data_IF_116400411555
#
_entry.id   IF_116400411555
#
_cell.length_a   1.000
_cell.length_b   1.000
_cell.length_c   1.000
_cell.angle_alpha   90.00
_cell.angle_beta   90.00
_cell.angle_gamma   90.00
#
_symmetry.space_group_name_H-M   'P 1'
#
loop_
_entity.id
_entity.type
_entity.pdbx_description
1 polymer ?
#
# COMPACT_ATOMS: atom_id res chain seq x y z
N UNK A 1 19.06 -17.78 -6.67
CA UNK A 1 20.50 -17.62 -7.05
C UNK A 1 20.71 -18.99 -8.08
N UNK A 2 21.55 -18.57 -9.05
CA UNK A 2 22.70 -19.87 -10.16
C UNK A 2 23.40 -19.23 -10.36
N UNK A 3 24.90 -19.93 -9.81
CA UNK A 3 26.14 -19.48 -9.94
C UNK A 3 26.51 -18.36 -9.54
N UNK A 4 25.71 -17.73 -8.39
CA UNK A 4 26.34 -16.54 -8.03
C UNK A 4 25.55 -15.42 -8.60
N UNK A 5 24.46 -15.32 -9.39
CA UNK A 5 23.97 -14.28 -10.07
C UNK A 5 22.37 -14.66 -10.08
N UNK A 6 22.16 -13.36 -9.29
CA UNK A 6 20.26 -12.89 -9.23
C UNK A 6 19.76 -13.14 -10.83
N UNK A 7 18.86 -13.75 -11.36
CA UNK A 7 18.44 -13.35 -12.76
C UNK A 7 16.92 -12.41 -12.14
N UNK A 8 16.80 -11.99 -12.86
CA UNK A 8 15.74 -10.52 -12.99
C UNK A 8 14.66 -11.06 -13.63
N UNK A 9 13.63 -11.61 -12.99
CA UNK A 9 12.16 -11.98 -14.20
C UNK A 9 11.47 -11.23 -13.62
N UNK A 10 10.14 -11.25 -14.10
CA UNK A 10 8.70 -10.18 -14.50
C UNK A 10 8.25 -10.67 -12.70
N UNK A 11 8.25 -11.95 -12.44
CA UNK A 11 7.90 -12.52 -10.69
C UNK A 11 8.96 -11.84 -9.95
N UNK A 12 10.03 -11.67 -10.25
CA UNK A 12 11.02 -11.03 -9.37
C UNK A 12 10.76 -9.39 -9.05
N UNK A 13 10.33 -8.85 -10.41
CA UNK A 13 10.00 -7.37 -9.99
C UNK A 13 8.46 -6.72 -9.39
N UNK A 14 7.42 -7.91 -9.64
CA UNK A 14 6.06 -8.20 -8.75
C UNK A 14 6.62 -8.14 -7.95
N UNK A 15 7.25 -9.32 -7.03
CA UNK A 15 7.86 -9.07 -5.62
C UNK A 15 8.95 -8.19 -4.93
N UNK A 16 9.72 -7.46 -5.64
CA UNK A 16 10.33 -6.25 -5.27
C UNK A 16 9.20 -5.11 -5.70
N UNK A 17 7.88 -4.88 -5.94
CA UNK A 17 7.24 -4.06 -6.10
C UNK A 17 6.29 -4.54 -4.61
N UNK A 18 5.67 -5.64 -4.23
CA UNK A 18 5.34 -5.98 -3.21
C UNK A 18 6.27 -5.38 -1.94
N UNK A 19 7.28 -5.35 -2.11
CA UNK A 19 7.95 -5.29 -0.54
C UNK A 19 8.13 -3.62 -0.85
N UNK A 20 8.06 -3.08 -1.66
CA UNK A 20 7.91 -1.78 -2.16
C UNK A 20 6.43 -1.46 -1.18
N UNK A 21 5.37 -1.60 -1.56
CA UNK A 21 4.27 -1.26 -0.98
C UNK A 21 4.42 -1.61 0.19
N UNK A 22 5.01 -2.28 0.88
CA UNK A 22 4.80 -2.79 2.38
C UNK A 22 5.76 -1.74 3.21
N UNK A 23 6.60 -1.15 2.70
CA UNK A 23 7.34 0.14 2.82
C UNK A 23 6.33 1.16 2.65
N UNK A 24 5.50 1.55 1.47
CA UNK A 24 4.98 2.69 1.72
C UNK A 24 3.78 2.47 2.50
N UNK A 25 3.49 1.38 2.89
CA UNK A 25 2.13 1.26 4.11
C UNK A 25 2.37 1.93 5.13
N UNK A 26 3.91 1.36 6.09
CA UNK A 26 4.42 1.27 7.09
C UNK A 26 4.48 3.46 6.80
N UNK A 27 5.43 3.78 5.86
CA UNK A 27 5.43 4.87 5.77
C UNK A 27 4.23 5.82 6.08
N UNK A 28 2.82 5.36 5.56
CA UNK A 28 1.65 6.39 5.99
C UNK A 28 1.67 6.40 7.46
N UNK A 29 2.18 5.26 8.51
CA UNK A 29 1.92 5.52 9.63
C UNK A 29 3.00 6.19 10.46
N UNK A 30 4.40 7.50 9.84
CA UNK A 30 4.93 8.21 10.27
C UNK A 30 5.34 9.28 9.14
N UNK A 31 4.10 9.55 8.48
CA UNK A 31 4.02 10.78 7.69
C UNK A 31 4.51 11.62 8.32
N UNK A 32 4.54 12.54 7.42
CA UNK A 32 5.05 13.99 8.14
C UNK A 32 5.64 14.05 9.71
N UNK A 33 6.33 13.07 9.90
CA UNK A 33 6.83 12.87 11.04
C UNK A 33 8.52 12.21 11.37
N UNK A 34 8.76 12.37 10.09
CA UNK A 34 10.48 11.62 9.86
C UNK A 34 11.49 12.63 8.64
N UNK A 35 12.11 12.68 8.32
CA UNK A 35 12.81 13.23 7.25
C UNK A 35 12.99 12.16 6.20
N UNK A 36 13.49 12.92 5.20
CA UNK A 36 14.04 11.55 3.79
C UNK A 36 15.40 10.62 4.24
N UNK A 37 15.77 11.27 4.85
CA UNK A 37 16.76 9.62 5.53
C UNK A 37 16.65 9.41 6.69
N UNK A 38 15.70 9.30 7.21
CA UNK A 38 15.36 8.29 7.80
C UNK A 38 14.24 7.45 7.90
N UNK A 39 13.21 8.14 6.75
CA UNK A 39 12.48 7.19 5.57
C UNK A 39 13.19 6.29 4.69
N UNK A 40 14.71 6.30 4.31
CA UNK A 40 15.22 5.34 3.77
C UNK A 40 16.07 4.63 4.78
N UNK A 41 16.39 5.33 5.45
CA UNK A 41 17.16 3.63 6.49
C UNK A 41 16.02 2.92 7.27
N UNK A 42 14.69 3.52 7.43
CA UNK A 42 13.60 2.62 7.75
C UNK A 42 12.95 1.54 6.12
N UNK A 43 13.49 1.91 5.03
CA UNK A 43 13.22 1.24 4.37
C UNK A 43 14.14 -0.02 3.77
N UNK A 44 15.36 -0.03 4.18
CA UNK A 44 16.01 -0.99 4.44
C UNK A 44 15.85 -1.56 5.53
N UNK A 45 15.93 -1.48 6.27
CA UNK A 45 15.88 -2.03 7.43
C UNK A 45 14.34 -3.07 7.25
N UNK A 46 12.76 -2.56 7.22
CA UNK A 46 11.89 -3.01 6.74
C UNK A 46 12.03 -4.00 5.95
N UNK A 47 12.80 -3.91 4.39
CA UNK A 47 12.97 -4.76 3.46
C UNK A 47 13.50 -5.89 4.02
N UNK A 48 14.62 -6.13 4.67
CA UNK A 48 15.40 -6.83 5.33
C UNK A 48 14.26 -8.00 6.10
N UNK A 49 13.54 -7.13 7.13
CA UNK A 49 13.14 -7.99 7.68
C UNK A 49 11.85 -8.43 7.17
N UNK A 50 11.07 -7.82 6.16
CA UNK A 50 9.79 -8.03 5.38
C UNK A 50 10.09 -9.14 4.71
N UNK A 51 11.60 -9.63 4.09
CA UNK A 51 11.70 -10.64 3.43
C UNK A 51 12.48 -11.67 4.12
N UNK A 52 12.69 -11.54 5.75
CA UNK A 52 12.96 -12.70 6.95
C UNK A 52 11.65 -13.21 6.57
N UNK A 53 10.31 -12.27 7.25
CA UNK A 53 9.17 -12.58 7.31
C UNK A 53 8.16 -13.61 6.76
N UNK A 54 8.54 -13.07 5.14
CA UNK A 54 7.69 -13.43 4.04
C UNK A 54 8.53 -14.88 3.67
N UNK A 55 9.65 -15.20 4.20
CA UNK A 55 10.46 -16.43 3.73
C UNK A 55 9.90 -17.78 4.98
N UNK A 56 9.56 -17.28 6.18
CA UNK A 56 9.18 -17.95 7.25
C UNK A 56 8.24 -18.30 7.12
N UNK A 57 7.12 -17.37 6.99
CA UNK A 57 5.63 -17.71 6.89
C UNK A 57 5.45 -18.42 5.57
N UNK A 58 5.75 -18.11 4.35
CA UNK A 58 5.56 -19.16 3.11
C UNK A 58 5.94 -20.01 2.68
N UNK A 59 7.75 -19.81 2.99
CA UNK A 59 8.21 -21.22 2.47
C UNK A 59 8.78 -21.96 3.89
N UNK A 60 8.04 -21.77 5.11
CA UNK A 60 8.80 -22.96 6.20
C UNK A 60 7.41 -23.23 6.47
N UNK A 61 6.78 -22.16 7.03
CA UNK A 61 5.02 -22.37 7.58
C UNK A 61 3.98 -22.69 6.64
N UNK A 62 4.55 -22.64 5.19
CA UNK A 62 3.29 -22.84 4.32
C UNK A 62 2.40 -22.10 4.64
N UNK A 63 1.93 -20.89 5.06
CA UNK A 63 0.91 -20.08 5.26
C UNK A 63 0.28 -19.83 3.65
N UNK A 64 -0.75 -19.44 3.53
CA UNK A 64 -1.49 -18.89 2.24
C UNK A 64 -2.11 -17.92 2.18
N UNK A 65 -1.29 -16.51 1.49
CA UNK A 65 -0.91 -15.61 1.76
C UNK A 65 -0.89 -14.31 0.31
N UNK A 66 -1.84 -14.82 -0.66
CA UNK A 66 -1.49 -14.59 -1.84
C UNK A 66 -1.81 -13.14 -2.37
N UNK A 67 -2.59 -12.59 -1.51
CA UNK A 67 -2.87 -11.43 -1.58
C UNK A 67 -2.08 -10.62 -0.79
N UNK A 68 -1.43 -11.18 0.07
CA UNK A 68 -0.39 -10.62 0.96
C UNK A 68 -1.03 -9.86 2.25
N UNK A 69 -2.01 -10.37 3.02
CA UNK A 69 -2.70 -9.71 4.04
C UNK A 69 -2.17 -9.81 5.12
N UNK A 70 -1.41 -10.82 5.39
CA UNK A 70 -0.49 -11.15 6.86
C UNK A 70 1.02 -10.25 6.35
N UNK A 71 1.63 -10.60 5.44
CA UNK A 71 3.00 -10.77 5.45
C UNK A 71 3.41 -9.20 4.65
N UNK A 72 2.46 -8.81 4.35
CA UNK A 72 2.66 -7.67 3.70
C UNK A 72 1.75 -6.47 3.92
N UNK A 73 0.35 -6.46 4.11
CA UNK A 73 -0.45 -5.48 4.54
C UNK A 73 -0.71 -5.12 6.45
N UNK A 74 -0.62 -6.89 6.95
CA UNK A 74 -0.43 -6.67 8.55
C UNK A 74 1.04 -6.06 9.11
N UNK A 75 1.75 -6.89 8.50
CA UNK A 75 2.95 -6.38 8.72
C UNK A 75 3.64 -5.33 8.37
N UNK A 76 3.46 -4.71 7.28
CA UNK A 76 3.67 -2.89 7.04
C UNK A 76 2.91 -2.02 8.45
N UNK A 77 1.51 -2.19 8.38
CA UNK A 77 0.77 -1.75 9.32
C UNK A 77 1.58 -1.84 10.88
N UNK A 78 1.69 -2.90 11.50
CA UNK A 78 2.57 -3.20 12.55
C UNK A 78 3.81 -2.84 12.32
N UNK A 79 4.17 -3.01 11.53
CA UNK A 79 5.77 -1.92 11.78
C UNK A 79 6.09 -0.72 11.54
N UNK A 80 5.03 -0.21 10.96
CA UNK A 80 5.15 1.24 10.67
C UNK A 80 4.44 1.85 12.22
N UNK A 81 3.14 1.03 12.64
CA UNK A 81 2.94 1.65 14.19
C UNK A 81 4.34 1.82 15.09
N UNK A 82 5.04 0.22 15.02
CA UNK A 82 5.83 0.32 16.29
C UNK A 82 7.04 1.53 15.98
N UNK A 83 7.25 1.80 14.46
CA UNK A 83 8.39 2.84 14.23
C UNK A 83 7.76 4.01 14.53
N UNK A 84 6.25 4.62 14.37
CA UNK A 84 5.64 5.83 14.73
C UNK A 84 5.25 5.78 16.22
N UNK A 85 5.41 4.69 17.02
CA UNK A 85 5.51 4.30 18.48
C UNK A 85 6.91 5.16 19.25
N UNK A 86 7.95 4.16 18.44
CA UNK A 86 9.32 4.39 19.10
C UNK A 86 9.84 6.29 18.89
N UNK A 87 9.18 6.70 17.51
CA UNK A 87 9.46 8.20 17.30
C UNK A 87 8.56 9.25 18.20
N UNK A 88 7.78 8.79 18.99
CA UNK A 88 6.82 9.08 19.59
C UNK A 88 7.41 10.79 20.56
N UNK A 89 6.50 11.84 19.82
CA UNK A 89 7.26 13.14 20.34
C UNK A 89 5.82 13.96 20.78
N UNK A 90 5.51 14.25 22.32
CA UNK A 90 4.26 14.94 22.54
C UNK A 90 4.48 16.22 21.98
N UNK A 91 5.36 16.55 21.50
CA UNK A 91 5.27 18.25 20.89
C UNK A 91 4.50 18.36 19.25
N UNK A 92 4.21 17.31 18.86
CA UNK A 92 3.69 17.31 18.01
C UNK A 92 2.34 16.56 17.60
N UNK A 93 1.59 16.13 18.88
CA UNK A 93 0.54 15.47 19.18
C UNK A 93 -0.92 16.99 18.72
N UNK A 94 -1.75 16.91 17.90
CA UNK A 94 -2.40 17.95 18.30
C UNK A 94 -2.41 18.90 17.29
N UNK A 95 -1.35 18.88 15.96
CA UNK A 95 -0.59 19.42 15.26
C UNK A 95 -2.47 19.92 13.89
N UNK A 96 -2.37 21.29 14.04
CA UNK A 96 -3.56 21.71 13.39
C UNK A 96 -2.88 21.28 11.82
N UNK A 97 -1.67 20.87 11.72
CA UNK A 97 -1.63 20.24 10.19
C UNK A 97 -1.67 19.14 9.41
N UNK A 98 -2.34 17.89 10.62
CA UNK A 98 -2.64 16.74 10.28
C UNK A 98 -4.40 17.03 9.46
N UNK A 99 -4.89 18.31 9.69
CA UNK A 99 -6.12 17.98 8.59
C UNK A 99 -5.79 18.38 7.11
N UNK A 100 -6.95 17.95 6.45
CA UNK A 100 -6.94 18.28 4.66
C UNK A 100 -7.93 19.87 4.46
N UNK A 101 -7.44 19.66 3.03
CA UNK A 101 -7.95 21.00 2.49
C UNK A 101 -8.64 20.32 1.05
N UNK A 102 -9.42 21.17 0.86
CA UNK A 102 -10.39 20.67 -0.53
C UNK A 102 -9.20 20.26 -1.65
N UNK A 103 -8.40 20.80 -2.00
CA UNK A 103 -7.37 21.01 -2.95
C UNK A 103 -6.21 19.29 -2.72
N UNK A 104 -6.32 19.22 -1.34
CA UNK A 104 -5.46 18.11 -0.75
C UNK A 104 -6.27 16.89 -0.65
N UNK A 105 -7.12 16.83 -0.39
CA UNK A 105 -8.83 16.01 -0.69
C UNK A 105 -8.72 15.43 -1.53
N UNK A 106 -8.84 16.31 -2.72
CA UNK A 106 -9.04 16.39 -4.66
C UNK A 106 -8.26 15.19 -5.37
N UNK A 107 -6.54 15.46 -4.41
CA UNK A 107 -5.21 15.12 -4.69
C UNK A 107 -5.38 13.61 -4.06
N UNK A 108 -5.50 13.66 -2.98
CA UNK A 108 -5.77 11.84 -2.62
C UNK A 108 -6.75 11.23 -2.94
N UNK A 109 -7.89 11.67 -3.56
CA UNK A 109 -8.40 11.13 -4.56
C UNK A 109 -8.34 10.60 -5.92
N UNK A 110 -8.62 11.55 -6.57
CA UNK A 110 -8.30 11.36 -7.73
C UNK A 110 -8.44 12.73 -9.00
N UNK A 111 -9.55 13.62 -8.72
CA UNK A 111 -9.42 14.51 -9.79
C UNK A 111 -9.47 16.23 -9.76
N UNK A 112 -8.32 16.50 -10.26
CA UNK A 112 -8.19 17.45 -10.80
C UNK A 112 -8.59 17.91 -12.13
N UNK A 113 -9.73 17.91 -12.66
CA UNK A 113 -9.83 18.99 -13.50
C UNK A 113 -9.53 20.50 -13.39
N UNK A 114 -8.59 20.66 -14.11
CA UNK A 114 -8.00 22.60 -13.86
C UNK A 114 -8.58 23.03 -15.23
N UNK A 115 -9.76 23.56 -15.22
CA UNK A 115 -10.14 23.88 -16.52
C UNK A 115 -8.68 25.27 -16.48
N UNK A 116 -7.74 25.04 -17.52
CA UNK A 116 -6.93 25.52 -18.25
C UNK A 116 -7.55 25.96 -19.61
N UNK A 117 -7.98 26.81 -19.81
CA UNK A 117 -8.32 27.58 -21.29
C UNK A 117 -8.18 26.67 -22.63
N UNK A 118 -9.32 25.83 -23.17
CA UNK A 118 -9.88 25.11 -23.89
C UNK A 118 -8.70 23.43 -23.95
N UNK A 119 -8.30 23.26 -22.95
CA UNK A 119 -7.40 22.23 -23.39
C UNK A 119 -7.88 21.31 -22.02
N UNK A 120 -8.56 19.74 -22.24
CA UNK A 120 -8.98 19.22 -21.11
C UNK A 120 -7.29 18.36 -20.17
N UNK A 121 -7.01 18.84 -20.08
CA UNK A 121 -5.48 17.99 -19.71
C UNK A 121 -5.46 17.06 -18.27
N UNK A 122 -6.65 16.42 -18.19
CA UNK A 122 -6.56 15.28 -17.09
C UNK A 122 -4.79 14.60 -16.74
N UNK A 123 -4.83 15.52 -15.73
CA UNK A 123 -3.51 15.10 -14.87
C UNK A 123 -3.74 14.08 -13.89
N UNK A 124 -3.10 12.67 -14.15
CA UNK A 124 -3.79 11.66 -13.56
C UNK A 124 -3.01 11.98 -11.89
N UNK A 125 -3.46 12.44 -10.95
CA UNK A 125 -3.27 12.36 -9.41
C UNK A 125 -4.10 10.99 -9.07
N UNK A 126 -3.03 10.52 -8.06
CA UNK A 126 -2.78 9.03 -7.98
C UNK A 126 -3.09 8.33 -6.64
N UNK A 127 -3.73 8.70 -6.10
CA UNK A 127 -4.27 7.88 -4.95
C UNK A 127 -5.54 6.97 -5.25
N UNK A 128 -6.51 6.98 -4.59
CA UNK A 128 -7.34 6.05 -4.06
C UNK A 128 -8.31 5.52 -5.36
N UNK A 129 -8.29 5.78 -6.45
CA UNK A 129 -8.69 5.59 -7.47
C UNK A 129 -8.28 4.44 -8.10
N UNK A 130 -6.85 4.82 -7.91
CA UNK A 130 -6.15 4.02 -9.38
C UNK A 130 -5.51 2.59 -8.11
N UNK A 131 -5.67 2.88 -6.81
CA UNK A 131 -5.36 1.50 -5.69
C UNK A 131 -6.41 1.05 -5.99
N UNK A 132 -7.87 1.23 -6.06
CA UNK A 132 -9.04 1.03 -5.83
C UNK A 132 -8.82 -0.04 -7.37
N UNK A 133 -9.28 0.43 -8.39
CA UNK A 133 -8.99 0.16 -9.79
C UNK A 133 -8.14 -1.13 -10.26
N UNK A 134 -6.76 -1.18 -9.71
CA UNK A 134 -5.70 -2.03 -10.18
C UNK A 134 -5.28 -3.13 -8.72
N UNK A 135 -6.19 -2.95 -7.96
CA UNK A 135 -6.43 -3.87 -6.35
C UNK A 135 -6.47 -5.50 -6.85
N UNK A 136 -7.30 -5.47 -8.13
CA UNK A 136 -7.77 -6.59 -8.48
C UNK A 136 -6.87 -7.65 -9.27
N UNK A 137 -5.74 -6.70 -9.92
CA UNK A 137 -4.14 -7.24 -10.48
C UNK A 137 -3.62 -7.62 -9.28
N UNK A 138 -3.30 -6.67 -8.25
CA UNK A 138 -2.66 -6.97 -7.03
C UNK A 138 -2.76 -8.25 -6.68
N UNK A 139 -3.60 -8.42 -6.11
CA UNK A 139 -4.26 -9.45 -5.27
C UNK A 139 -4.40 -11.05 -6.38
N UNK A 140 -3.98 -10.66 -7.63
CA UNK A 140 -4.13 -12.05 -8.47
C UNK A 140 -2.59 -11.83 -8.95
N UNK A 141 -1.72 -11.48 -8.89
CA UNK A 141 -0.73 -11.27 -9.53
C UNK A 141 0.21 -12.77 -9.40
N UNK A 142 0.30 -13.31 -8.23
CA UNK A 142 0.74 -14.13 -7.87
C UNK A 142 -0.48 -15.78 -7.84
N UNK A 143 -1.38 -15.70 -8.40
CA UNK A 143 -2.00 -16.39 -8.25
C UNK A 143 -2.16 -17.04 -9.73
N UNK A 144 -2.59 -18.62 -9.86
CA UNK A 144 -2.28 -18.72 -11.12
C UNK A 144 -3.71 -20.10 -11.91
N UNK A 145 -4.26 -19.93 -13.10
CA UNK A 145 -5.24 -20.34 -13.63
C UNK A 145 -6.01 -20.30 -13.24
N UNK A 146 -7.10 -20.95 -12.67
CA UNK A 146 -8.72 -20.58 -12.02
C UNK A 146 -8.53 -19.72 -10.80
N UNK A 147 -7.86 -19.84 -9.93
CA UNK A 147 -7.58 -19.51 -8.72
C UNK A 147 -7.35 -17.97 -9.21
N UNK A 148 -6.35 -17.53 -10.05
CA UNK A 148 -6.41 -15.94 -10.63
C UNK A 148 -7.41 -15.42 -10.97
N UNK A 149 -8.81 -15.45 -12.07
CA UNK A 149 -9.73 -15.46 -11.83
C UNK A 149 -10.81 -15.11 -11.07
N UNK A 150 -10.62 -16.09 -10.03
CA UNK A 150 -11.55 -15.89 -8.89
C UNK A 150 -10.92 -14.87 -7.65
N UNK A 151 -9.55 -14.72 -7.68
CA UNK A 151 -9.19 -13.82 -6.90
C UNK A 151 -9.30 -12.31 -7.69
N UNK A 152 -9.54 -11.67 -8.57
CA UNK A 152 -9.97 -10.87 -9.58
C UNK A 152 -11.35 -10.24 -9.23
N UNK A 153 -12.15 -11.39 -9.46
CA UNK A 153 -13.61 -11.03 -9.10
C UNK A 153 -13.42 -11.22 -8.18
N UNK A 154 -13.47 -11.70 -7.06
CA UNK A 154 -13.68 -11.57 -5.09
C UNK A 154 -13.16 -10.40 -4.93
N UNK A 155 -11.70 -10.16 -5.23
CA UNK A 155 -11.56 -8.72 -4.62
C UNK A 155 -12.54 -7.56 -5.24
N UNK A 156 -12.79 -7.95 -6.75
CA UNK A 156 -13.68 -6.68 -7.45
C UNK A 156 -14.99 -6.03 -6.46
N UNK A 157 -15.35 -7.69 -6.17
CA UNK A 157 -16.93 -7.20 -5.29
C UNK A 157 -16.92 -6.81 -3.55
N UNK A 158 -15.66 -7.48 -3.23
CA UNK A 158 -15.07 -6.89 -1.86
C UNK A 158 -15.20 -5.61 -1.61
N UNK A 159 -14.24 -4.91 -2.48
CA UNK A 159 -13.95 -3.45 -2.50
C UNK A 159 -15.57 -2.56 -3.55
N UNK A 160 -16.16 -3.25 -4.10
CA UNK A 160 -18.00 -2.48 -4.19
C UNK A 160 -18.61 -2.56 -2.91
N UNK A 161 -18.41 -3.58 -2.04
CA UNK A 161 -19.50 -3.66 -0.97
C UNK A 161 -18.51 -2.68 0.41
N UNK A 162 -16.68 -2.92 0.24
CA UNK A 162 -16.73 -1.91 1.18
C UNK A 162 -16.62 -0.22 1.07
N UNK A 163 -16.86 -0.15 -0.56
CA UNK A 163 -17.02 1.09 -0.91
C UNK A 163 -18.42 1.59 -0.28
N UNK A 164 -19.61 0.93 -0.58
CA UNK A 164 -21.32 1.39 -0.55
C UNK A 164 -21.51 1.34 1.65
N UNK A 165 -20.71 0.28 1.94
CA UNK A 165 -20.60 0.05 3.60
C UNK A 165 -20.02 1.57 4.35
N UNK A 166 -18.81 1.79 4.06
CA UNK A 166 -18.01 3.10 4.50
C UNK A 166 -18.99 4.20 4.06
N UNK A 167 -19.56 4.32 2.94
CA UNK A 167 -20.48 5.38 2.64
C UNK A 167 -21.31 5.80 3.41
N UNK A 168 -22.31 4.21 3.46
CA UNK A 168 -23.54 3.98 4.64
C UNK A 168 -23.30 4.85 5.79
N UNK A 169 -22.04 3.63 6.41
CA UNK A 169 -21.42 4.38 7.94
C UNK A 169 -21.46 5.78 7.94
N UNK A 170 -21.28 6.52 6.95
CA UNK A 170 -20.84 8.02 6.94
C UNK A 170 -21.94 8.61 7.28
N UNK A 171 -23.06 8.49 6.61
CA UNK A 171 -24.26 9.10 6.59
C UNK A 171 -25.31 8.64 8.03
N UNK A 172 -24.46 7.87 8.93
CA UNK A 172 -25.57 7.00 10.47
C UNK A 172 -24.52 7.55 11.57
N UNK A 173 -23.49 8.01 11.61
CA UNK A 173 -22.68 8.75 12.59
C UNK A 173 -22.94 10.52 12.36
#
# INVERSE_FOLDING_TARGET
MKNGKIHISIVNLINGNFASATVLISFGAVLAKTSPLQLVAMAILEITIFACNEHLGVRIYKAADIGGSMFLHTFGAYFGLGVAYMLYRKDIIGNNKEGSNYHSDIFAMIVSYRELDNLSVVSPNVGTIFLWMFWPSFNSAMAVGNEQHRSVINTFVALLACCVITFCHFFTC
#
